data_IF_155777361081
#
_entry.id   IF_155777361081
#
_cell.length_a   1.000
_cell.length_b   1.000
_cell.length_c   1.000
_cell.angle_alpha   90.00
_cell.angle_beta   90.00
_cell.angle_gamma   90.00
#
_symmetry.space_group_name_H-M   'P 1'
#
loop_
_entity.id
_entity.type
_entity.pdbx_description
1 polymer ?
#
# COMPACT_ATOMS: atom_id res chain seq x y z
N UNK A 1 13.44 9.79 -3.54
CA UNK A 1 12.72 8.95 -3.31
C UNK A 1 11.79 9.35 -3.27
N UNK A 2 10.86 8.40 -4.00
CA UNK A 2 9.21 8.96 -4.08
C UNK A 2 8.01 8.09 -2.97
N UNK A 3 7.23 8.89 -2.51
CA UNK A 3 6.68 7.85 -1.55
C UNK A 3 4.91 8.08 -2.26
N UNK A 4 4.55 7.38 -2.70
CA UNK A 4 3.25 7.14 -3.36
C UNK A 4 1.83 7.62 -2.64
N UNK A 5 1.14 8.71 -2.34
CA UNK A 5 0.19 8.82 -1.55
C UNK A 5 -1.27 8.46 -2.54
N UNK A 6 -2.55 8.19 -1.65
CA UNK A 6 -3.74 8.34 -2.39
C UNK A 6 -4.00 10.08 -2.41
N UNK A 7 -5.17 10.34 -2.99
CA UNK A 7 -5.91 11.65 -2.76
C UNK A 7 -6.48 12.42 -1.78
N UNK A 8 -6.60 11.57 -0.68
CA UNK A 8 -6.89 12.31 0.25
C UNK A 8 -5.93 12.58 0.49
N UNK A 9 -4.78 12.37 0.51
CA UNK A 9 -3.50 13.25 1.40
C UNK A 9 -3.08 14.53 0.45
N UNK A 10 -3.83 15.17 -0.03
CA UNK A 10 -3.44 16.78 -0.93
C UNK A 10 -2.85 17.76 0.42
N UNK A 11 -1.83 17.91 0.62
CA UNK A 11 -1.62 19.36 1.61
C UNK A 11 0.07 19.22 1.25
N UNK A 12 0.29 20.15 1.57
CA UNK A 12 1.62 20.91 2.01
C UNK A 12 2.29 20.48 3.40
N UNK A 13 1.06 20.63 4.46
CA UNK A 13 1.27 19.68 5.57
C UNK A 13 1.45 19.04 5.34
N UNK A 14 0.70 17.87 5.02
CA UNK A 14 1.22 16.19 4.95
C UNK A 14 2.87 16.17 4.32
N UNK A 15 2.97 17.05 3.24
CA UNK A 15 4.51 16.59 2.73
C UNK A 15 5.44 17.64 3.09
N UNK A 16 5.31 18.48 4.22
CA UNK A 16 6.30 18.80 5.16
C UNK A 16 6.48 17.57 5.82
N UNK A 17 5.07 17.03 7.23
CA UNK A 17 5.13 15.99 7.81
C UNK A 17 6.30 14.68 7.23
N UNK A 18 5.97 14.53 6.07
CA UNK A 18 6.89 13.34 5.47
C UNK A 18 8.49 13.47 5.01
N UNK A 19 8.28 14.77 5.28
CA UNK A 19 10.08 15.27 5.01
C UNK A 19 11.00 15.31 6.25
N UNK A 20 9.78 16.05 7.32
CA UNK A 20 10.39 15.83 8.79
C UNK A 20 11.03 14.36 9.14
N UNK A 21 9.82 13.56 8.81
CA UNK A 21 10.43 12.38 9.46
C UNK A 21 11.20 11.53 7.97
N UNK A 22 10.88 11.60 7.43
CA UNK A 22 11.75 9.80 6.27
C UNK A 22 12.60 11.46 5.59
N UNK A 23 12.94 12.70 5.68
CA UNK A 23 13.97 13.77 5.21
C UNK A 23 13.78 13.79 4.10
N UNK A 24 14.57 14.87 4.17
CA UNK A 24 13.94 16.48 2.81
C UNK A 24 14.01 15.93 1.83
N UNK A 25 14.91 14.98 1.15
CA UNK A 25 14.94 14.10 0.08
C UNK A 25 13.44 12.85 -0.69
N UNK A 26 12.78 13.36 0.44
CA UNK A 26 11.85 12.13 -0.01
C UNK A 26 10.43 13.08 -0.62
N UNK A 27 10.20 12.74 -1.85
CA UNK A 27 9.17 13.85 -2.40
C UNK A 27 7.76 12.79 -2.70
N UNK A 28 6.63 13.67 -2.26
CA UNK A 28 5.56 12.66 -2.00
C UNK A 28 4.71 12.50 -3.78
N UNK A 29 4.18 11.78 -4.16
CA UNK A 29 3.49 11.57 -5.38
C UNK A 29 2.07 11.40 -5.33
N UNK A 30 0.80 12.03 -5.71
CA UNK A 30 0.08 11.79 -5.37
C UNK A 30 -0.52 11.22 -6.31
N UNK A 31 -1.04 9.54 -6.26
CA UNK A 31 -2.11 9.45 -7.38
C UNK A 31 -3.59 9.79 -7.26
N UNK A 32 -3.76 10.94 -7.81
CA UNK A 32 -5.40 10.98 -8.28
C UNK A 32 -5.47 10.98 -9.43
N UNK A 33 -7.15 9.64 -9.25
CA UNK A 33 -8.05 10.25 -10.19
C UNK A 33 -8.27 11.14 -10.94
N UNK A 34 -7.97 12.26 -11.95
CA UNK A 34 -8.48 12.94 -12.08
C UNK A 34 -9.47 13.43 -13.30
N UNK A 35 -9.36 12.01 -14.32
CA UNK A 35 -10.92 12.06 -15.36
C UNK A 35 -11.04 10.97 -14.93
N UNK A 36 -12.24 11.32 -14.79
CA UNK A 36 -13.43 9.94 -14.35
C UNK A 36 -14.13 9.53 -15.59
N UNK A 37 -13.92 9.95 -16.56
CA UNK A 37 -14.19 10.00 -18.08
C UNK A 37 -13.37 8.74 -19.27
N UNK A 38 -12.14 9.46 -18.48
CA UNK A 38 -11.14 8.48 -19.10
C UNK A 38 -10.09 7.42 -18.39
N UNK A 39 -10.11 6.06 -18.64
CA UNK A 39 -8.97 5.16 -18.12
C UNK A 39 -7.84 5.50 -18.13
N UNK A 40 -6.95 6.21 -17.08
CA UNK A 40 -6.09 6.31 -16.93
C UNK A 40 -5.25 5.50 -16.41
N UNK A 41 -4.00 4.77 -16.42
CA UNK A 41 -3.09 3.90 -16.03
C UNK A 41 -2.80 4.38 -14.47
N UNK A 42 -2.82 4.22 -13.11
CA UNK A 42 -2.44 4.95 -11.79
C UNK A 42 -0.96 4.14 -11.87
N UNK A 43 0.11 4.64 -11.39
CA UNK A 43 1.35 3.94 -11.27
C UNK A 43 1.09 3.02 -9.84
N UNK A 44 1.60 2.00 -9.85
CA UNK A 44 2.20 0.99 -9.09
C UNK A 44 0.85 0.24 -8.34
N UNK A 45 -0.70 0.93 -9.07
CA UNK A 45 -1.73 0.46 -8.12
C UNK A 45 -1.95 -0.96 -8.52
N UNK A 46 -1.64 -1.45 -9.77
CA UNK A 46 -1.80 -2.94 -10.01
C UNK A 46 -1.00 -4.30 -9.02
N UNK A 47 0.40 -3.58 -8.15
CA UNK A 47 1.05 -4.01 -7.44
C UNK A 47 0.48 -4.18 -6.32
N UNK A 48 -0.08 -3.22 -5.95
CA UNK A 48 -1.06 -3.09 -4.54
C UNK A 48 -2.30 -3.84 -4.48
N UNK A 49 -2.90 -3.97 -5.46
CA UNK A 49 -4.05 -4.87 -5.86
C UNK A 49 -4.18 -6.24 -6.01
N UNK A 50 -3.16 -6.45 -6.53
CA UNK A 50 -2.32 -8.18 -6.69
C UNK A 50 -2.07 -8.30 -5.48
N UNK A 51 -1.42 -7.48 -4.68
CA UNK A 51 -0.78 -8.20 -3.25
C UNK A 51 -2.12 -8.60 -2.10
N UNK A 52 -3.07 -7.79 -2.53
CA UNK A 52 -4.34 -7.96 -2.00
C UNK A 52 -5.10 -9.21 -2.22
N UNK A 53 -5.31 -9.09 -3.43
CA UNK A 53 -6.11 -10.50 -4.30
C UNK A 53 -4.89 -11.73 -3.64
N UNK A 54 -3.54 -11.54 -3.46
CA UNK A 54 -2.75 -12.66 -2.81
C UNK A 54 -3.62 -13.35 -1.21
N UNK A 55 -3.35 -12.29 -0.86
CA UNK A 55 -3.90 -12.15 0.62
C UNK A 55 -5.20 -12.65 0.71
N UNK A 56 -6.06 -12.06 0.28
CA UNK A 56 -7.64 -12.46 -0.08
C UNK A 56 -7.82 -14.27 0.04
N UNK A 57 -6.80 -15.17 -0.63
CA UNK A 57 -6.51 -16.23 -0.46
C UNK A 57 -6.30 -16.38 1.19
N UNK A 58 -5.73 -16.31 1.92
CA UNK A 58 -5.69 -16.41 2.77
C UNK A 58 -6.53 -16.16 3.69
N UNK A 59 -8.05 -16.85 4.44
CA UNK A 59 -8.89 -16.36 5.15
C UNK A 59 -8.60 -16.42 6.17
N UNK A 60 -7.51 -16.54 7.11
CA UNK A 60 -7.24 -15.65 8.59
C UNK A 60 -6.95 -14.35 8.00
N UNK A 61 -6.28 -13.45 7.11
CA UNK A 61 -6.70 -12.58 7.10
C UNK A 61 -7.48 -11.31 6.26
N UNK A 62 -8.58 -12.36 6.39
CA UNK A 62 -9.59 -11.43 5.98
C UNK A 62 -10.45 -11.08 6.61
N UNK A 63 -10.93 -9.56 6.44
CA UNK A 63 -11.79 -8.63 7.50
C UNK A 63 -10.81 -8.59 8.74
N UNK A 64 -9.55 -8.39 8.93
CA UNK A 64 -9.47 -7.83 10.49
C UNK A 64 -10.35 -8.19 11.21
N UNK A 65 -9.55 -9.73 12.14
CA UNK A 65 -10.08 -9.97 13.15
C UNK A 65 -8.96 -10.29 14.34
N UNK A 66 -7.86 -9.42 13.90
CA UNK A 66 -7.00 -9.24 15.06
C UNK A 66 -6.60 -8.08 16.13
N UNK A 67 -7.05 -8.77 16.94
CA UNK A 67 -7.33 -7.21 18.29
C UNK A 67 -5.96 -6.78 18.21
N UNK A 68 -4.49 -7.78 17.80
CA UNK A 68 -2.99 -6.61 18.19
C UNK A 68 -2.92 -7.00 16.93
N UNK A 69 -2.11 -5.65 16.51
CA UNK A 69 -1.34 -5.37 15.10
C UNK A 69 0.38 -6.38 14.91
N UNK A 70 0.90 -6.44 16.04
CA UNK A 70 2.00 -7.12 15.89
C UNK A 70 1.45 -8.87 15.20
N UNK A 71 0.54 -9.75 16.24
CA UNK A 71 0.18 -10.97 15.17
C UNK A 71 0.09 -10.29 13.84
N UNK A 72 -1.21 -9.79 13.53
CA UNK A 72 -1.41 -9.48 12.11
C UNK A 72 -0.37 -9.28 11.12
N UNK A 73 0.53 -8.70 11.36
CA UNK A 73 2.06 -7.96 10.56
C UNK A 73 2.78 -9.75 10.53
N UNK A 74 2.90 -10.37 11.35
CA UNK A 74 3.43 -11.93 11.41
C UNK A 74 2.72 -12.97 10.55
N UNK A 75 1.38 -12.92 10.18
CA UNK A 75 0.68 -13.14 9.38
C UNK A 75 0.70 -13.00 8.29
N UNK A 76 0.66 -11.47 8.04
CA UNK A 76 1.28 -11.30 6.65
C UNK A 76 2.51 -11.69 5.94
N UNK A 77 3.59 -11.55 6.98
CA UNK A 77 4.78 -11.95 6.50
C UNK A 77 4.87 -13.39 5.85
N UNK A 78 4.13 -14.77 6.71
CA UNK A 78 3.69 -15.89 6.67
C UNK A 78 3.42 -16.37 5.50
N UNK A 79 1.94 -15.15 4.78
CA UNK A 79 1.38 -15.45 3.94
C UNK A 79 2.33 -15.32 2.30
N UNK A 80 2.87 -14.14 2.46
CA UNK A 80 4.14 -13.75 1.19
C UNK A 80 5.38 -14.80 1.29
N UNK A 81 5.31 -15.10 2.48
CA UNK A 81 6.73 -16.16 2.15
C UNK A 81 6.06 -17.88 1.88
N UNK A 82 5.09 -17.76 1.83
CA UNK A 82 4.08 -19.01 1.43
C UNK A 82 3.67 -18.68 -0.10
N UNK A 83 3.61 -17.95 -0.42
CA UNK A 83 3.26 -17.19 -1.64
C UNK A 83 4.68 -17.45 -2.81
N UNK A 84 5.72 -17.20 -2.08
CA UNK A 84 6.73 -16.79 -2.64
C UNK A 84 7.30 -18.79 -3.00
N UNK A 85 7.60 -19.50 -1.50
CA UNK A 85 7.50 -20.68 -1.75
C UNK A 85 6.52 -21.64 -3.11
N UNK A 86 5.74 -21.28 -3.02
CA UNK A 86 4.77 -22.06 -3.81
C UNK A 86 5.06 -21.36 -5.81
N UNK A 87 6.02 -20.37 -5.76
CA UNK A 87 6.27 -20.13 -6.87
C UNK A 87 7.87 -20.21 -7.66
N UNK A 88 8.47 -20.14 -6.46
CA UNK A 88 9.98 -20.74 -6.82
C UNK A 88 9.43 -22.23 -7.25
#
# INVERSE_FOLDING_TARGET
QSLLCDSGYMGQPFAQGVREILGGYVTVQIAKRSELHTFKVMPKRWIVERSFAWLEKSRRLWKNCERKLNTSLQFIHLAFLALLLRRS
#
